data_IF_955551637368
#
_entry.id   IF_955551637368
#
_cell.length_a   1.000
_cell.length_b   1.000
_cell.length_c   1.000
_cell.angle_alpha   90.00
_cell.angle_beta   90.00
_cell.angle_gamma   90.00
#
_symmetry.space_group_name_H-M   'P 1'
#
loop_
_entity.id
_entity.type
_entity.pdbx_description
1 polymer ?
#
# COMPACT_ATOMS: atom_id res chain seq x y z
N UNK A 1 -3.44 -6.74 10.94
CA UNK A 1 -2.81 -7.37 9.40
C UNK A 1 -0.76 -6.49 9.33
N UNK A 2 -0.33 -7.47 9.23
CA UNK A 2 1.46 -7.09 9.44
C UNK A 2 1.49 -6.48 7.79
N UNK A 3 1.47 -5.19 7.47
CA UNK A 3 1.80 -4.72 6.19
C UNK A 3 3.57 -4.94 5.78
N UNK A 4 4.29 -5.54 6.66
CA UNK A 4 5.43 -5.49 6.63
C UNK A 4 5.63 -6.56 5.60
N UNK A 5 4.92 -7.57 5.64
CA UNK A 5 5.23 -8.73 4.53
C UNK A 5 5.12 -8.38 3.29
N UNK A 6 4.56 -7.36 2.89
CA UNK A 6 4.77 -6.88 1.81
C UNK A 6 5.33 -6.09 1.29
N UNK A 7 6.09 -5.55 1.74
CA UNK A 7 7.62 -4.61 1.30
C UNK A 7 8.54 -5.80 0.37
N UNK A 8 8.50 -4.65 -0.99
CA UNK A 8 9.22 -5.52 -1.83
C UNK A 8 8.24 -5.82 -2.82
N UNK A 9 7.16 -6.62 -2.40
CA UNK A 9 6.37 -7.48 -3.55
C UNK A 9 5.64 -6.70 -4.05
N UNK A 10 5.45 -7.14 -4.95
CA UNK A 10 4.21 -6.52 -6.23
C UNK A 10 2.46 -6.92 -5.69
N UNK A 11 1.70 -5.77 -5.42
CA UNK A 11 0.81 -6.48 -4.69
C UNK A 11 -0.32 -5.24 -5.33
N UNK A 12 -1.46 -5.99 -5.15
CA UNK A 12 -2.94 -5.44 -5.74
C UNK A 12 -4.03 -4.80 -4.18
N UNK A 13 -4.25 -3.56 -4.26
CA UNK A 13 -4.75 -2.85 -2.94
C UNK A 13 -6.26 -2.10 -3.87
N UNK A 14 -7.15 -2.84 -2.98
CA UNK A 14 -8.57 -2.29 -3.06
C UNK A 14 -8.28 -1.69 -1.69
N UNK A 15 -8.69 -0.28 -2.23
CA UNK A 15 -8.72 0.87 -1.38
C UNK A 15 -10.21 1.34 -0.83
N UNK A 16 -10.88 1.88 0.33
CA UNK A 16 -11.75 2.37 0.86
C UNK A 16 -12.51 2.57 0.18
N UNK A 17 -12.58 3.90 -0.67
CA UNK A 17 -13.20 4.38 -1.82
C UNK A 17 -13.37 3.26 -2.75
N UNK A 18 -13.38 2.10 -2.86
CA UNK A 18 -13.33 1.21 -4.02
C UNK A 18 -12.60 1.05 -5.04
N UNK A 19 -11.12 2.14 -5.16
CA UNK A 19 -10.48 2.12 -6.37
C UNK A 19 -9.25 1.20 -5.88
N UNK A 20 -8.90 0.46 -7.40
CA UNK A 20 -8.02 -0.46 -7.22
C UNK A 20 -6.75 0.13 -7.57
N UNK A 21 -5.09 -0.20 -6.87
CA UNK A 21 -4.13 0.00 -7.14
C UNK A 21 -2.80 -0.86 -7.02
N UNK A 22 -2.33 -1.25 -7.96
CA UNK A 22 -1.48 -2.25 -8.49
C UNK A 22 -0.14 -1.63 -8.20
N UNK A 23 0.66 -1.97 -7.50
CA UNK A 23 2.17 -1.38 -7.71
C UNK A 23 3.14 -2.29 -6.34
N UNK A 24 4.31 -1.99 -6.79
CA UNK A 24 5.41 -2.69 -6.40
C UNK A 24 5.83 -1.49 -4.62
N UNK A 25 5.44 -2.72 -3.44
CA UNK A 25 5.69 -1.97 -1.85
C UNK A 25 7.15 -1.55 -1.57
N UNK A 26 6.85 0.10 -1.63
CA UNK A 26 8.89 0.44 -1.87
C UNK A 26 9.39 0.81 -0.39
N UNK A 27 8.09 1.42 0.52
CA UNK A 27 8.46 1.75 1.69
C UNK A 27 7.72 1.22 2.41
N UNK A 28 7.78 0.94 4.19
CA UNK A 28 6.56 0.30 5.20
C UNK A 28 7.58 1.36 6.02
N UNK A 29 6.16 2.19 6.42
CA UNK A 29 6.28 3.11 8.02
C UNK A 29 5.37 2.35 9.08
N UNK A 30 6.77 2.26 10.03
CA UNK A 30 6.30 1.96 11.90
C UNK A 30 5.06 2.79 12.01
N UNK A 31 4.10 1.72 12.98
CA UNK A 31 3.12 2.68 13.45
C UNK A 31 3.37 4.09 14.68
N UNK A 32 4.32 3.95 14.94
CA UNK A 32 4.95 5.03 15.84
C UNK A 32 5.62 5.96 15.14
N UNK A 33 5.75 6.04 13.70
CA UNK A 33 6.17 6.81 13.01
C UNK A 33 4.96 7.74 12.60
N UNK A 34 3.50 7.03 12.44
CA UNK A 34 2.38 7.84 11.98
C UNK A 34 1.50 8.31 13.47
N UNK A 35 0.71 9.63 12.78
CA UNK A 35 -0.62 10.06 13.53
C UNK A 35 -1.62 10.02 12.78
N UNK A 36 -2.55 9.30 13.20
CA UNK A 36 -2.54 8.00 14.72
C UNK A 36 -1.76 6.79 14.17
N UNK A 37 -1.44 6.42 15.55
CA UNK A 37 -0.45 4.89 15.15
C UNK A 37 -0.90 4.16 14.39
N UNK A 38 -0.89 3.41 13.17
CA UNK A 38 -0.53 2.24 12.39
C UNK A 38 0.01 2.25 11.77
N UNK A 39 -0.27 1.20 10.65
CA UNK A 39 1.18 0.91 9.96
C UNK A 39 0.88 1.79 8.62
N UNK A 40 1.36 1.87 7.43
CA UNK A 40 1.31 2.07 6.03
C UNK A 40 2.50 1.67 5.43
N UNK A 41 2.28 1.54 4.17
CA UNK A 41 3.08 1.41 3.11
C UNK A 41 2.71 2.16 2.07
N UNK A 42 3.89 2.40 0.99
CA UNK A 42 3.87 3.28 -0.21
C UNK A 42 3.96 2.19 -1.14
N UNK A 43 3.83 2.45 -2.33
CA UNK A 43 3.58 1.63 -3.56
C UNK A 43 4.24 2.31 -4.86
N UNK A 44 4.26 2.25 -5.35
CA UNK A 44 5.10 2.69 -6.72
C UNK A 44 3.65 1.75 -7.66
N UNK A 45 3.37 2.70 -7.92
CA UNK A 45 1.85 2.20 -9.20
C UNK A 45 2.87 1.59 -10.29
N UNK A 46 2.22 0.52 -11.12
CA UNK A 46 2.60 0.05 -12.22
C UNK A 46 1.32 0.30 -13.20
N UNK A 47 0.44 0.61 -13.12
CA UNK A 47 -0.62 0.49 -13.50
C UNK A 47 -2.30 1.72 -13.63
N UNK A 48 -2.76 2.34 -13.92
CA UNK A 48 -3.81 3.02 -14.20
C UNK A 48 -3.21 4.63 -14.07
N UNK A 49 -4.39 5.59 -13.75
CA UNK A 49 -4.06 6.90 -13.76
C UNK A 49 -2.26 7.49 -13.04
N UNK A 50 -2.11 6.67 -12.06
CA UNK A 50 -1.21 6.98 -11.55
C UNK A 50 0.31 5.81 -11.38
N UNK A 51 0.26 5.94 -12.81
CA UNK A 51 1.42 4.97 -13.41
C UNK A 51 2.73 5.82 -12.99
N UNK A 52 4.13 4.79 -12.16
CA UNK A 52 5.20 5.82 -11.66
C UNK A 52 5.08 6.61 -10.95
N UNK A 53 4.16 6.82 -10.32
CA UNK A 53 3.79 7.61 -8.98
C UNK A 53 3.86 6.70 -7.85
N UNK A 54 4.44 7.62 -6.06
CA UNK A 54 4.01 6.68 -5.46
C UNK A 54 3.04 7.16 -4.50
N UNK A 55 2.27 5.91 -4.35
CA UNK A 55 1.12 6.44 -3.32
C UNK A 55 1.26 5.42 -1.86
N UNK A 56 1.04 6.60 -0.81
CA UNK A 56 1.22 5.59 0.70
C UNK A 56 -0.23 5.29 1.08
N UNK A 57 -0.84 4.01 1.56
CA UNK A 57 -1.86 3.93 2.35
C UNK A 57 -1.50 3.30 3.60
N UNK A 58 -1.88 4.01 4.21
CA UNK A 58 -2.01 3.49 5.78
C UNK A 58 -3.06 2.34 6.04
N UNK A 59 -2.88 1.55 7.06
CA UNK A 59 -4.21 0.27 7.07
C UNK A 59 -5.41 0.21 7.21
N UNK A 60 -5.66 1.35 7.76
CA UNK A 60 -7.25 1.63 7.60
C UNK A 60 -7.93 1.97 5.99
N UNK A 61 -7.11 2.19 5.39
CA UNK A 61 -7.26 2.68 3.54
C UNK A 61 -7.51 1.61 3.22
N UNK A 62 -6.76 -0.27 3.52
CA UNK A 62 -6.96 -1.08 2.57
C UNK A 62 -7.71 -2.10 3.20
N UNK A 63 -8.70 -2.21 2.10
CA UNK A 63 -9.92 -3.06 2.17
C UNK A 63 -9.57 -4.67 1.97
N UNK A 64 -8.50 -4.54 1.15
CA UNK A 64 -7.82 -5.93 0.63
C UNK A 64 -6.44 -5.38 -0.13
N UNK A 65 -5.67 -5.96 -0.09
CA UNK A 65 -4.02 -6.73 -0.52
C UNK A 65 -3.82 -8.23 -0.67
N UNK A 66 -3.22 -8.27 -1.99
CA UNK A 66 -2.97 -9.68 -2.23
C UNK A 66 -1.47 -9.38 -2.86
N UNK A 67 -0.64 -10.55 -2.77
CA UNK A 67 0.77 -10.03 -3.65
C UNK A 67 0.44 -10.58 -4.92
N UNK A 68 1.11 -10.51 -6.27
CA UNK A 68 0.75 -10.35 -7.71
C UNK A 68 1.96 -10.66 -7.94
N UNK A 69 2.77 -10.73 -7.55
CA UNK A 69 4.91 -11.49 -7.84
C UNK A 69 5.41 -11.05 -6.96
#
# INVERSE_FOLDING_TARGET
MSLNEYYGKNVRIVAKNGKEFEGKVTDYFYPEDNDPEEESIAIRCMRGPFVGKSVEFPEHDIVSIEIIS
#
